data_IF_837747482279
#
_entry.id   IF_837747482279
#
_cell.length_a   1.000
_cell.length_b   1.000
_cell.length_c   1.000
_cell.angle_alpha   90.00
_cell.angle_beta   90.00
_cell.angle_gamma   90.00
#
_symmetry.space_group_name_H-M   'P 1'
#
loop_
_entity.id
_entity.type
_entity.pdbx_description
1 polymer ?
#
# COMPACT_ATOMS: atom_id res chain seq x y z
N UNK A 1 -22.91 -3.68 -17.68
CA UNK A 1 -21.42 -4.34 -17.30
C UNK A 1 -20.61 -3.77 -16.66
N UNK A 2 -20.49 -4.45 -15.33
CA UNK A 2 -19.72 -4.04 -14.53
C UNK A 2 -18.08 -4.14 -14.68
N UNK A 3 -17.55 -3.96 -14.84
CA UNK A 3 -16.06 -3.87 -14.63
C UNK A 3 -15.38 -3.95 -13.65
N UNK A 4 -15.44 -5.24 -12.61
CA UNK A 4 -14.68 -5.83 -12.05
C UNK A 4 -13.20 -5.10 -11.87
N UNK A 5 -13.06 -4.25 -10.71
CA UNK A 5 -11.79 -3.59 -9.89
C UNK A 5 -12.10 -4.67 -8.54
N UNK A 6 -11.83 -6.05 -8.61
CA UNK A 6 -12.08 -6.63 -7.28
C UNK A 6 -10.47 -6.79 -6.79
N UNK A 7 -10.04 -6.38 -5.30
CA UNK A 7 -8.46 -6.31 -4.54
C UNK A 7 -8.47 -8.34 -4.71
N UNK A 8 -8.29 -8.81 -4.62
CA UNK A 8 -8.19 -10.25 -4.40
C UNK A 8 -6.63 -10.60 -3.34
N UNK A 9 -7.78 -11.19 -1.81
CA UNK A 9 -6.16 -11.51 -1.13
C UNK A 9 -6.73 -13.64 -1.02
N UNK A 10 -5.44 -13.88 -0.79
CA UNK A 10 -5.46 -15.54 -1.61
C UNK A 10 -6.36 -16.41 -0.18
N UNK A 11 -6.93 -17.14 -0.38
CA UNK A 11 -8.10 -18.04 0.14
C UNK A 11 -6.85 -19.44 0.76
N UNK A 12 -6.95 -20.01 2.15
CA UNK A 12 -6.63 -20.91 2.36
C UNK A 12 -7.36 -21.70 2.09
N UNK A 13 -7.27 -23.34 1.54
CA UNK A 13 -7.82 -24.68 1.07
C UNK A 13 -7.75 -25.70 2.28
N UNK A 14 -9.02 -25.87 1.96
CA UNK A 14 -9.27 -27.09 3.67
C UNK A 14 -9.69 -28.33 2.56
N UNK A 15 -9.15 -29.33 3.40
CA UNK A 15 -8.66 -30.84 2.40
C UNK A 15 -9.93 -31.46 2.73
N UNK A 16 -10.83 -31.92 3.66
CA UNK A 16 -12.04 -32.54 4.49
C UNK A 16 -11.91 -32.22 5.67
N UNK A 17 -13.46 -31.91 6.15
CA UNK A 17 -13.45 -31.67 7.19
C UNK A 17 -12.94 -32.33 8.63
N UNK A 18 -12.15 -31.76 9.50
CA UNK A 18 -11.18 -31.63 10.77
C UNK A 18 -9.97 -32.23 10.03
N UNK A 19 -9.64 -32.34 8.97
CA UNK A 19 -7.74 -32.56 8.92
C UNK A 19 -7.42 -31.45 8.35
N UNK A 20 -6.25 -30.99 8.37
CA UNK A 20 -5.61 -29.95 7.88
C UNK A 20 -4.53 -30.19 8.06
N UNK A 21 -3.61 -30.09 6.52
CA UNK A 21 -2.43 -30.54 6.23
C UNK A 21 -1.31 -29.25 6.43
N UNK A 22 -0.53 -28.44 7.30
CA UNK A 22 0.05 -27.47 6.89
C UNK A 22 1.39 -27.31 6.66
N UNK A 23 1.62 -26.86 5.26
CA UNK A 23 3.24 -26.69 4.65
C UNK A 23 3.78 -25.49 4.58
N UNK A 24 5.05 -25.66 5.74
CA UNK A 24 5.82 -24.44 6.08
C UNK A 24 6.93 -24.87 5.64
N UNK A 25 8.26 -23.36 5.19
CA UNK A 25 9.33 -24.11 5.26
C UNK A 25 10.53 -24.48 5.82
N UNK A 26 9.54 -25.14 7.26
CA UNK A 26 10.46 -26.02 8.10
C UNK A 26 9.96 -27.22 8.09
N UNK A 27 9.08 -27.78 7.45
CA UNK A 27 8.26 -29.04 7.57
C UNK A 27 6.66 -28.92 7.02
N UNK A 28 6.34 -30.85 6.92
CA UNK A 28 4.75 -30.33 7.34
C UNK A 28 4.26 -30.95 8.54
N UNK A 29 3.40 -30.63 8.92
CA UNK A 29 2.60 -31.25 9.81
C UNK A 29 1.12 -31.46 10.06
N UNK A 30 0.30 -32.91 10.40
CA UNK A 30 -0.93 -32.82 10.25
C UNK A 30 -1.78 -32.61 11.77
N UNK A 31 -2.69 -31.60 11.70
CA UNK A 31 -3.53 -31.57 12.67
C UNK A 31 -5.26 -32.08 12.16
N UNK A 32 -5.64 -32.77 13.66
CA UNK A 32 -6.60 -33.33 13.34
C UNK A 32 -7.58 -32.52 14.75
N UNK A 33 -9.18 -32.42 14.33
CA UNK A 33 -9.93 -31.67 15.23
C UNK A 33 -10.55 -31.02 14.61
N UNK A 34 -11.95 -30.52 15.43
CA UNK A 34 -12.90 -29.40 14.68
C UNK A 34 -12.13 -27.94 14.48
N UNK A 35 -13.20 -27.48 13.63
CA UNK A 35 -12.32 -25.62 13.82
C UNK A 35 -12.42 -24.92 15.25
N UNK A 36 -11.20 -24.44 15.82
CA UNK A 36 -11.37 -24.13 16.86
C UNK A 36 -10.45 -24.93 17.70
N UNK A 37 -10.57 -26.23 17.59
CA UNK A 37 -9.74 -27.27 18.81
C UNK A 37 -9.07 -28.28 17.76
N UNK A 38 -7.61 -28.17 17.80
CA UNK A 38 -7.55 -29.96 16.93
C UNK A 38 -5.53 -30.45 17.66
N UNK A 39 -5.64 -31.44 17.61
CA UNK A 39 -4.19 -31.86 17.93
C UNK A 39 -3.24 -31.56 16.69
N UNK A 40 -2.12 -31.49 17.18
CA UNK A 40 -0.96 -32.21 16.27
C UNK A 40 -0.17 -32.79 16.27
N UNK A 41 0.50 -33.44 15.30
CA UNK A 41 1.75 -34.87 15.54
C UNK A 41 2.69 -34.34 14.61
N UNK A 42 4.17 -33.58 15.18
CA UNK A 42 5.03 -33.68 14.44
C UNK A 42 6.36 -34.32 15.26
N UNK A 43 7.77 -33.96 14.03
CA UNK A 43 8.86 -34.65 14.80
C UNK A 43 9.14 -33.95 15.85
N UNK A 44 8.63 -33.06 16.29
CA UNK A 44 9.35 -32.61 17.62
C UNK A 44 7.96 -32.45 19.15
N UNK A 45 7.09 -33.16 18.90
CA UNK A 45 6.49 -33.54 19.93
C UNK A 45 4.40 -33.56 19.63
N UNK A 46 3.93 -33.91 20.49
CA UNK A 46 2.56 -33.67 20.49
C UNK A 46 2.11 -32.56 21.14
N UNK A 47 1.30 -31.36 20.42
CA UNK A 47 0.94 -30.26 20.81
C UNK A 47 -0.70 -29.92 20.30
N UNK A 48 -1.28 -29.34 21.58
CA UNK A 48 -2.82 -29.39 21.32
C UNK A 48 -3.24 -27.60 20.61
N UNK A 49 -3.87 -27.47 19.81
CA UNK A 49 -3.74 -26.38 19.21
C UNK A 49 -4.88 -25.88 19.31
N UNK A 50 -5.20 -24.53 20.07
CA UNK A 50 -6.56 -23.84 19.54
C UNK A 50 -6.54 -22.30 19.05
N UNK A 51 -7.46 -22.42 18.28
CA UNK A 51 -7.67 -21.43 17.37
C UNK A 51 -9.20 -20.79 17.09
N UNK A 52 -9.43 -19.70 17.47
CA UNK A 52 -10.70 -18.85 17.38
C UNK A 52 -10.90 -18.83 15.89
N UNK A 53 -11.87 -19.67 15.31
CA UNK A 53 -12.64 -19.50 13.83
C UNK A 53 -12.24 -17.87 13.32
N UNK A 54 -11.76 -17.27 12.46
CA UNK A 54 -12.59 -16.49 11.29
C UNK A 54 -10.98 -15.23 11.80
N UNK A 55 -10.50 -15.86 13.20
CA UNK A 55 -9.30 -15.14 13.37
C UNK A 55 -8.35 -14.83 13.11
N UNK A 56 -7.51 -16.23 12.09
CA UNK A 56 -6.12 -16.02 11.89
C UNK A 56 -5.58 -16.78 13.20
N UNK A 57 -5.89 -16.79 14.41
CA UNK A 57 -4.62 -16.50 15.78
C UNK A 57 -4.96 -17.82 16.10
N UNK A 58 -4.19 -18.64 16.49
CA UNK A 58 -3.96 -19.82 17.04
C UNK A 58 -2.93 -20.36 18.00
N UNK A 59 -3.49 -20.93 19.63
CA UNK A 59 -2.59 -21.20 20.51
C UNK A 59 -2.45 -22.64 20.30
N UNK A 60 -0.55 -22.84 20.79
CA UNK A 60 -0.17 -24.25 20.84
C UNK A 60 0.58 -24.50 22.22
N UNK A 61 0.18 -25.81 23.29
CA UNK A 61 0.65 -26.05 24.18
C UNK A 61 1.40 -27.45 24.21
N UNK A 62 2.13 -28.05 24.69
CA UNK A 62 2.84 -29.43 24.15
C UNK A 62 2.60 -30.24 25.65
N UNK A 63 2.21 -31.42 25.59
CA UNK A 63 1.35 -31.87 26.50
C UNK A 63 2.86 -32.89 27.20
N UNK A 64 3.96 -33.34 26.65
CA UNK A 64 4.47 -34.04 27.21
C UNK A 64 5.79 -33.72 28.52
N UNK A 65 5.32 -33.79 30.11
CA UNK A 65 6.29 -33.82 30.72
C UNK A 65 6.35 -34.33 31.95
N UNK A 66 7.01 -35.23 33.02
CA UNK A 66 7.04 -35.64 34.33
C UNK A 66 8.12 -35.07 34.99
N UNK A 67 8.28 -34.80 36.65
CA UNK A 67 8.86 -35.71 37.67
C UNK A 67 10.13 -34.81 38.00
N UNK A 68 10.48 -34.16 39.21
CA UNK A 68 10.96 -34.30 40.24
C UNK A 68 11.99 -33.46 40.89
N UNK A 69 11.73 -33.50 42.75
CA UNK A 69 12.96 -32.52 43.57
C UNK A 69 12.91 -31.43 43.75
N UNK A 70 13.20 -30.85 45.55
CA UNK A 70 12.98 -29.45 45.79
C UNK A 70 13.68 -28.18 44.81
N UNK A 71 14.51 -28.00 44.39
CA UNK A 71 15.15 -27.29 43.06
C UNK A 71 14.39 -26.87 41.94
N UNK A 72 14.34 -28.40 41.67
CA UNK A 72 13.04 -28.84 40.91
C UNK A 72 11.39 -28.11 40.69
N UNK A 73 11.35 -28.09 42.30
CA UNK A 73 9.76 -27.11 42.74
C UNK A 73 9.81 -25.51 42.35
N UNK A 74 10.39 -24.91 42.50
CA UNK A 74 11.46 -23.63 42.55
C UNK A 74 11.50 -23.23 41.33
N UNK A 75 12.39 -23.78 39.99
CA UNK A 75 12.08 -24.25 38.89
C UNK A 75 10.39 -24.32 38.30
N UNK A 76 10.05 -25.18 38.39
CA UNK A 76 8.87 -25.71 38.01
C UNK A 76 7.76 -24.65 38.63
N UNK A 77 7.66 -23.57 39.68
CA UNK A 77 7.17 -22.57 39.64
C UNK A 77 7.33 -21.53 39.47
N UNK A 78 8.67 -20.93 38.81
CA UNK A 78 8.71 -20.15 37.95
C UNK A 78 8.70 -20.85 36.43
N UNK A 79 8.81 -21.72 35.96
CA UNK A 79 8.25 -22.29 34.67
C UNK A 79 6.87 -22.40 34.58
N UNK A 80 6.18 -22.66 35.77
CA UNK A 80 4.48 -22.48 35.81
C UNK A 80 4.32 -20.95 35.41
N UNK A 81 4.91 -19.90 36.49
CA UNK A 81 4.64 -18.72 36.69
C UNK A 81 4.79 -17.81 35.08
N UNK A 82 5.75 -18.29 34.47
CA UNK A 82 6.15 -18.12 33.02
C UNK A 82 4.55 -18.65 31.86
N UNK A 83 4.39 -19.63 31.91
CA UNK A 83 3.51 -20.46 31.27
C UNK A 83 2.05 -19.77 31.44
N UNK A 84 2.06 -18.78 32.46
CA UNK A 84 0.65 -18.35 33.15
C UNK A 84 0.59 -17.12 32.84
N UNK A 85 1.71 -16.40 32.24
CA UNK A 85 2.10 -15.19 31.37
C UNK A 85 1.98 -14.89 30.21
N UNK A 86 2.29 -16.28 29.43
CA UNK A 86 2.17 -16.36 27.97
C UNK A 86 0.89 -16.42 28.08
N UNK A 87 0.07 -18.03 28.70
CA UNK A 87 -1.36 -18.12 28.42
C UNK A 87 -2.11 -16.68 28.63
N UNK A 88 -1.49 -15.95 29.66
CA UNK A 88 -2.82 -14.38 30.14
C UNK A 88 -3.18 -13.90 28.55
N UNK A 89 -1.27 -13.55 28.19
CA UNK A 89 -0.97 -12.90 26.78
C UNK A 89 -2.01 -13.36 25.57
N UNK A 90 -1.75 -14.86 25.62
CA UNK A 90 -2.49 -15.16 24.21
C UNK A 90 -4.09 -15.20 24.45
N UNK A 91 -4.67 -15.17 25.57
CA UNK A 91 -5.68 -15.59 26.03
C UNK A 91 -6.71 -13.81 25.52
N UNK A 92 -5.67 -12.82 26.01
CA UNK A 92 -5.96 -11.10 25.53
C UNK A 92 -5.92 -10.97 24.00
N UNK A 93 -5.00 -11.72 23.40
CA UNK A 93 -4.83 -11.41 22.27
C UNK A 93 -5.53 -11.88 21.22
N UNK A 94 -6.25 -13.53 21.84
CA UNK A 94 -6.85 -13.98 20.97
C UNK A 94 -8.81 -13.30 21.39
N UNK A 95 -9.11 -12.98 22.85
CA UNK A 95 -10.18 -11.86 22.74
C UNK A 95 -10.11 -10.82 21.98
N UNK A 96 -8.98 -10.25 22.31
CA UNK A 96 -9.17 -8.22 21.22
C UNK A 96 -8.73 -8.24 19.99
N UNK A 97 -8.84 -9.74 19.91
CA UNK A 97 -9.08 -9.82 17.94
C UNK A 97 -10.45 -10.11 18.23
N UNK A 98 -10.94 -11.25 18.37
CA UNK A 98 -12.64 -10.95 18.36
C UNK A 98 -13.37 -9.64 18.56
N UNK A 99 -12.89 -8.73 19.29
CA UNK A 99 -13.37 -7.85 19.86
C UNK A 99 -12.80 -6.66 18.31
N UNK A 100 -11.77 -6.64 17.71
CA UNK A 100 -11.68 -5.75 16.83
C UNK A 100 -12.69 -6.39 15.79
N UNK A 101 -12.74 -7.53 15.46
CA UNK A 101 -13.73 -7.92 14.35
C UNK A 101 -15.17 -7.32 14.38
N UNK A 102 -16.05 -7.48 16.06
CA UNK A 102 -16.96 -7.44 16.34
C UNK A 102 -16.78 -5.32 16.44
N UNK A 103 -16.20 -4.78 16.79
CA UNK A 103 -16.35 -3.62 17.36
C UNK A 103 -15.40 -2.74 16.07
N UNK A 104 -15.49 -2.96 14.61
CA UNK A 104 -14.77 -2.42 13.81
C UNK A 104 -15.20 -1.24 13.50
N UNK A 105 -16.23 -1.06 13.87
CA UNK A 105 -16.98 0.45 14.23
C UNK A 105 -16.15 1.15 14.26
N UNK A 106 -15.65 1.30 15.45
CA UNK A 106 -14.83 2.01 16.32
C UNK A 106 -13.84 2.66 15.41
N UNK A 107 -13.19 1.74 14.20
CA UNK A 107 -12.09 2.56 13.48
C UNK A 107 -12.86 3.43 12.08
N UNK A 108 -14.09 3.84 12.23
CA UNK A 108 -14.92 4.62 11.32
C UNK A 108 -14.00 5.79 11.44
N UNK A 109 -13.54 6.66 10.57
CA UNK A 109 -12.79 7.78 10.18
C UNK A 109 -14.59 9.03 10.35
N UNK A 110 -13.92 9.62 10.92
CA UNK A 110 -14.40 11.09 10.55
C UNK A 110 -14.82 11.48 9.37
N UNK A 111 -16.03 11.63 8.57
CA UNK A 111 -15.73 11.92 7.66
C UNK A 111 -15.63 13.63 7.21
N UNK A 112 -16.03 14.24 8.39
CA UNK A 112 -15.54 15.63 8.16
C UNK A 112 -14.07 16.22 8.12
N UNK A 113 -13.18 15.14 8.66
CA UNK A 113 -11.83 15.35 8.57
C UNK A 113 -10.94 15.19 7.51
N UNK A 114 -11.94 14.31 6.23
CA UNK A 114 -11.72 13.95 4.76
C UNK A 114 -11.26 15.00 4.20
N UNK A 115 -10.84 14.75 2.82
CA UNK A 115 -10.71 16.00 1.58
C UNK A 115 -12.11 16.78 1.51
N UNK A 116 -11.42 17.74 1.35
CA UNK A 116 -12.82 19.16 0.49
C UNK A 116 -12.70 18.88 -0.75
N UNK A 117 -13.58 19.41 -1.86
CA UNK A 117 -13.84 19.37 -3.13
C UNK A 117 -12.62 20.74 -3.57
N UNK A 118 -12.27 21.78 -3.11
CA UNK A 118 -11.32 22.32 -3.19
C UNK A 118 -9.65 21.81 -3.60
N UNK A 119 -9.89 21.41 -2.37
CA UNK A 119 -8.51 20.38 -2.49
C UNK A 119 -8.22 19.47 -3.21
N UNK A 120 -8.94 18.54 -3.09
CA UNK A 120 -8.94 17.51 -4.78
C UNK A 120 -8.98 17.92 -5.96
N UNK A 121 -9.62 19.20 -6.12
CA UNK A 121 -9.69 19.97 -7.49
C UNK A 121 -8.19 20.82 -7.97
N UNK A 122 -7.65 21.16 -6.36
CA UNK A 122 -6.36 21.87 -6.99
C UNK A 122 -5.00 20.85 -6.50
N UNK A 123 -4.80 19.72 -6.08
CA UNK A 123 -4.38 18.67 -6.15
C UNK A 123 -4.28 18.48 -8.07
N UNK A 124 -5.64 17.80 -8.27
CA UNK A 124 -5.67 17.43 -9.84
C UNK A 124 -5.43 18.44 -10.80
N UNK A 125 -5.56 19.52 -10.62
CA UNK A 125 -4.74 20.45 -11.80
C UNK A 125 -3.15 20.52 -11.30
N UNK A 126 -2.61 20.24 -10.12
CA UNK A 126 -1.32 20.18 -9.78
C UNK A 126 -0.38 19.01 -10.87
N UNK A 127 -1.53 17.91 -10.51
CA UNK A 127 -1.31 16.88 -11.37
C UNK A 127 -1.56 16.93 -13.26
N UNK A 128 -2.44 17.50 -13.11
CA UNK A 128 -2.74 17.71 -15.13
C UNK A 128 -1.96 18.78 -15.44
N UNK A 129 -1.07 20.01 -14.29
CA UNK A 129 -0.72 21.11 -15.64
C UNK A 129 1.00 21.07 -15.28
N UNK A 130 1.29 19.84 -14.67
CA UNK A 130 2.53 19.47 -14.34
C UNK A 130 3.99 20.07 -15.92
N UNK A 131 4.47 20.74 -15.15
CA UNK A 131 5.74 22.26 -16.61
C UNK A 131 6.47 20.65 -16.78
N UNK A 132 7.08 21.43 -18.02
CA UNK A 132 8.28 20.01 -18.82
C UNK A 132 8.99 19.89 -18.31
N UNK A 133 9.34 18.89 -17.56
CA UNK A 133 10.14 18.27 -16.51
C UNK A 133 11.28 18.05 -17.47
N UNK A 134 11.80 18.00 -18.99
CA UNK A 134 12.81 17.31 -19.86
C UNK A 134 13.97 19.07 -19.79
N UNK A 135 15.03 18.19 -18.84
CA UNK A 135 16.10 19.74 -18.82
C UNK A 135 16.31 20.18 -20.12
N UNK A 136 17.07 21.36 -20.55
CA UNK A 136 17.70 21.86 -21.52
C UNK A 136 18.64 21.53 -21.46
N UNK A 137 19.20 20.85 -23.22
CA UNK A 137 20.51 20.56 -23.55
C UNK A 137 21.51 21.41 -22.75
N UNK A 138 22.54 21.45 -22.59
CA UNK A 138 23.47 22.01 -21.46
C UNK A 138 24.54 22.54 -22.92
N UNK A 139 24.94 23.66 -23.05
CA UNK A 139 25.40 24.40 -24.54
C UNK A 139 26.47 23.86 -23.94
N UNK A 140 27.84 23.41 -25.51
CA UNK A 140 29.26 22.93 -24.88
C UNK A 140 29.67 24.32 -24.80
N UNK A 141 31.21 24.40 -23.92
CA UNK A 141 31.85 25.78 -24.05
C UNK A 141 32.81 25.61 -24.91
N UNK A 142 32.84 27.57 -25.39
CA UNK A 142 34.18 27.59 -26.01
C UNK A 142 35.69 26.96 -25.83
N UNK A 143 36.07 26.22 -26.42
CA UNK A 143 37.78 25.77 -25.86
C UNK A 143 38.43 27.22 -25.60
N UNK A 144 38.97 27.41 -24.89
CA UNK A 144 40.68 27.98 -25.33
C UNK A 144 41.37 27.59 -25.49
N UNK A 145 42.39 28.11 -27.06
CA UNK A 145 43.34 28.12 -27.33
C UNK A 145 44.23 27.61 -26.71
N UNK A 146 44.96 26.56 -27.11
CA UNK A 146 46.73 26.71 -26.56
C UNK A 146 47.72 28.13 -26.94
N UNK A 147 48.49 28.06 -26.16
CA UNK A 147 49.42 29.53 -26.43
C UNK A 147 50.00 28.91 -27.46
N UNK A 148 50.50 29.46 -28.39
CA UNK A 148 51.66 29.45 -29.38
C UNK A 148 52.85 29.54 -28.71
N UNK A 149 54.03 28.01 -28.66
CA UNK A 149 55.44 28.68 -28.01
C UNK A 149 56.05 29.88 -28.36
N UNK A 150 56.71 30.54 -27.41
CA UNK A 150 57.46 31.78 -27.83
C UNK A 150 58.71 31.34 -28.92
N UNK A 151 59.21 31.75 -29.67
CA UNK A 151 59.98 31.69 -30.61
C UNK A 151 61.50 31.65 -29.44
N UNK A 152 62.43 30.69 -29.85
CA UNK A 152 63.52 30.49 -28.54
C UNK A 152 64.50 31.74 -29.04
N UNK A 153 64.80 32.50 -27.66
CA UNK A 153 65.77 33.10 -27.59
C UNK A 153 66.89 33.10 -27.59
N UNK A 154 68.07 32.81 -28.48
CA UNK A 154 69.39 32.82 -28.78
C UNK A 154 70.05 32.98 -27.42
N UNK A 155 70.11 33.73 -26.37
CA UNK A 155 70.60 34.46 -25.44
C UNK A 155 70.58 33.65 -24.43
N UNK A 156 69.39 33.05 -23.88
CA UNK A 156 69.12 32.27 -22.75
C UNK A 156 69.66 30.71 -22.61
N UNK A 157 70.78 30.39 -22.49
CA UNK A 157 71.13 28.98 -22.69
C UNK A 157 72.27 28.33 -21.80
N UNK A 158 72.95 29.98 -21.83
CA UNK A 158 74.45 29.57 -21.41
C UNK A 158 75.06 30.62 -20.47
N UNK A 159 75.82 30.41 -19.76
CA UNK A 159 76.42 31.59 -19.20
C UNK A 159 78.02 31.51 -20.21
N UNK A 160 78.33 33.30 -20.06
CA UNK A 160 78.74 33.71 -20.57
C UNK A 160 80.15 33.54 -20.72
N UNK A 161 80.39 32.22 -20.04
CA UNK A 161 82.02 31.76 -20.19
C UNK A 161 81.20 29.96 -20.97
N UNK A 162 80.32 29.96 -21.75
CA UNK A 162 80.13 28.80 -22.33
C UNK A 162 80.01 29.25 -24.16
N UNK A 163 79.68 30.68 -23.84
CA UNK A 163 79.83 31.39 -25.29
C UNK A 163 81.16 31.30 -26.21
N UNK A 164 82.09 31.61 -25.02
CA UNK A 164 83.60 32.02 -25.88
C UNK A 164 83.86 31.42 -26.01
N UNK A 165 83.94 29.62 -25.99
CA UNK A 165 84.66 28.66 -26.03
C UNK A 165 83.29 27.58 -27.14
N UNK A 166 82.84 28.42 -27.76
CA UNK A 166 81.69 27.98 -29.00
C UNK A 166 81.81 27.98 -30.41
N UNK A 167 82.57 27.19 -31.44
CA UNK A 167 82.33 27.58 -32.66
C UNK A 167 81.44 27.87 -33.28
N UNK A 168 81.84 28.78 -34.54
CA UNK A 168 80.91 29.26 -35.59
C UNK A 168 79.55 28.47 -35.79
N UNK A 169 79.92 27.11 -36.65
CA UNK A 169 79.16 25.94 -36.37
C UNK A 169 78.57 25.29 -35.57
N UNK A 170 78.83 24.90 -34.34
CA UNK A 170 77.90 24.68 -33.12
C UNK A 170 77.17 25.64 -33.35
N UNK A 171 77.48 26.82 -33.15
CA UNK A 171 75.97 27.88 -32.77
C UNK A 171 75.10 27.96 -33.89
N UNK A 172 75.34 27.89 -35.36
CA UNK A 172 74.58 27.74 -36.00
C UNK A 172 73.81 26.02 -36.04
N UNK A 173 74.12 25.06 -35.86
CA UNK A 173 73.57 23.70 -35.68
C UNK A 173 72.69 23.81 -34.94
N UNK A 174 72.96 24.60 -33.12
CA UNK A 174 72.24 24.71 -32.18
C UNK A 174 70.48 25.42 -32.78
N UNK A 175 71.00 26.32 -32.98
CA UNK A 175 69.82 27.86 -33.42
C UNK A 175 69.25 26.90 -34.66
N UNK A 176 69.48 26.20 -35.55
CA UNK A 176 68.84 25.26 -36.53
C UNK A 176 67.96 24.15 -35.50
N UNK A 177 68.88 23.22 -34.84
CA UNK A 177 67.97 21.91 -34.25
C UNK A 177 66.85 23.10 -33.37
N UNK A 178 67.00 24.46 -32.37
CA UNK A 178 66.05 24.70 -31.91
C UNK A 178 65.00 25.59 -32.73
N UNK A 179 65.51 25.96 -33.67
CA UNK A 179 64.43 26.30 -34.32
C UNK A 179 63.59 25.12 -35.35
N UNK A 180 64.32 23.84 -35.51
CA UNK A 180 63.58 23.08 -35.85
C UNK A 180 62.48 22.37 -34.71
N UNK A 181 62.98 22.31 -33.30
CA UNK A 181 61.89 22.22 -32.66
C UNK A 181 60.86 23.24 -32.61
N UNK A 182 60.97 23.89 -32.29
CA UNK A 182 60.00 24.97 -32.11
C UNK A 182 58.93 25.24 -33.02
N UNK A 183 59.51 24.97 -34.70
CA UNK A 183 58.37 24.68 -35.43
C UNK A 183 57.26 23.66 -35.14
N UNK A 184 58.31 22.78 -35.09
CA UNK A 184 57.44 21.22 -35.23
C UNK A 184 56.66 21.91 -33.46
N UNK A 185 57.04 22.16 -32.34
CA UNK A 185 56.45 22.58 -31.02
C UNK A 185 54.63 23.28 -31.52
N UNK A 186 54.91 24.14 -32.26
CA UNK A 186 54.10 25.33 -33.14
C UNK A 186 53.32 24.68 -34.08
N UNK A 187 53.78 23.45 -35.19
CA UNK A 187 52.88 23.09 -35.81
C UNK A 187 51.92 22.09 -34.72
N UNK A 188 52.39 21.36 -34.09
CA UNK A 188 51.78 20.84 -32.83
C UNK A 188 50.56 21.00 -32.48
N UNK A 189 50.90 22.80 -31.74
CA UNK A 189 50.60 23.24 -31.09
C UNK A 189 49.17 23.51 -32.12
N UNK A 190 48.99 24.03 -33.43
CA UNK A 190 48.24 24.73 -34.63
C UNK A 190 47.21 23.23 -34.81
N UNK A 191 47.61 22.27 -34.47
CA UNK A 191 47.48 21.20 -34.92
C UNK A 191 46.43 20.61 -34.03
N UNK A 192 46.38 20.62 -32.61
CA UNK A 192 46.05 20.80 -31.41
C UNK A 192 44.62 21.67 -31.24
N UNK A 193 45.13 23.20 -31.48
CA UNK A 193 44.12 23.82 -31.83
C UNK A 193 43.21 23.55 -32.39
N UNK A 194 43.35 23.35 -34.07
CA UNK A 194 42.63 22.91 -35.32
C UNK A 194 41.70 21.50 -34.92
N UNK A 195 42.00 21.08 -34.32
CA UNK A 195 41.13 19.40 -33.41
C UNK A 195 40.61 19.67 -32.54
N UNK A 196 40.96 20.42 -31.88
CA UNK A 196 39.81 20.72 -30.31
C UNK A 196 38.83 21.88 -30.95
N UNK A 197 39.30 22.52 -31.74
CA UNK A 197 38.04 23.80 -32.84
C UNK A 197 36.85 22.58 -33.62
N UNK A 198 37.33 22.16 -34.00
CA UNK A 198 36.56 20.97 -35.01
C UNK A 198 35.59 20.62 -33.84
N UNK A 199 36.13 19.77 -33.22
CA UNK A 199 35.55 18.88 -31.84
C UNK A 199 34.72 19.78 -31.39
N UNK A 200 34.52 20.82 -31.21
CA UNK A 200 34.07 22.32 -30.37
C UNK A 200 33.09 22.15 -31.62
N UNK A 201 33.14 22.59 -33.04
CA UNK A 201 31.93 22.73 -33.80
C UNK A 201 31.02 21.70 -33.78
N UNK A 202 31.97 20.16 -33.99
CA UNK A 202 30.70 19.35 -34.16
C UNK A 202 29.68 19.21 -32.84
N UNK A 203 30.60 19.03 -31.48
CA UNK A 203 29.40 19.33 -30.36
C UNK A 203 28.14 20.29 -30.58
N UNK A 204 29.03 22.13 -30.85
CA UNK A 204 27.96 23.14 -31.31
C UNK A 204 26.58 22.10 -32.08
N UNK A 205 26.94 21.56 -32.96
CA UNK A 205 26.29 21.62 -33.88
C UNK A 205 25.03 20.70 -33.54
N UNK A 206 25.59 19.42 -32.96
CA UNK A 206 24.92 18.55 -32.22
C UNK A 206 23.75 19.46 -31.00
N UNK A 207 24.49 19.95 -30.28
CA UNK A 207 23.75 20.14 -29.40
C UNK A 207 22.66 21.68 -29.54
N UNK A 208 22.73 22.23 -30.92
CA UNK A 208 21.78 23.03 -31.52
C UNK A 208 20.98 22.16 -32.25
N UNK A 209 21.09 21.17 -32.53
CA UNK A 209 20.06 20.15 -32.98
C UNK A 209 19.08 19.37 -31.70
N UNK A 210 19.23 18.76 -31.12
CA UNK A 210 19.15 18.77 -29.72
C UNK A 210 17.99 19.64 -28.66
N UNK A 211 19.03 20.93 -28.97
CA UNK A 211 17.86 22.50 -28.33
C UNK A 211 16.98 22.27 -28.88
N UNK A 212 17.16 22.57 -30.26
CA UNK A 212 15.30 22.59 -31.28
C UNK A 212 14.87 21.79 -31.01
N UNK A 213 15.02 20.30 -30.75
CA UNK A 213 13.86 19.13 -30.37
C UNK A 213 13.33 19.45 -28.92
N UNK A 214 14.01 20.36 -28.37
CA UNK A 214 13.74 20.38 -26.83
C UNK A 214 13.15 21.38 -26.81
N UNK A 215 13.13 22.19 -27.35
CA UNK A 215 12.28 23.85 -27.82
C UNK A 215 10.96 22.83 -28.39
N UNK A 216 11.00 22.56 -28.92
CA UNK A 216 9.92 21.97 -30.33
C UNK A 216 8.99 21.18 -28.68
N UNK A 217 9.84 20.47 -28.73
CA UNK A 217 9.04 19.31 -27.59
C UNK A 217 8.33 19.95 -26.09
N UNK A 218 8.95 21.52 -25.17
CA UNK A 218 8.38 21.88 -24.76
C UNK A 218 7.49 22.31 -24.79
N UNK A 219 7.35 23.51 -26.37
CA UNK A 219 6.11 24.35 -26.60
C UNK A 219 5.20 23.79 -27.31
N UNK A 220 5.44 22.26 -27.94
CA UNK A 220 3.80 21.15 -27.80
C UNK A 220 3.57 21.12 -26.17
N UNK A 221 4.53 20.61 -25.31
CA UNK A 221 3.65 20.39 -23.80
C UNK A 221 2.90 21.47 -23.58
N UNK A 222 3.52 22.78 -23.85
CA UNK A 222 2.68 24.16 -23.28
C UNK A 222 1.84 24.57 -23.95
N UNK A 223 1.71 24.00 -24.91
CA UNK A 223 0.47 23.91 -25.98
C UNK A 223 -0.88 22.88 -25.20
N UNK A 224 -0.31 21.91 -25.05
CA UNK A 224 -1.29 20.72 -24.34
C UNK A 224 -1.58 20.95 -22.81
N UNK A 225 -0.75 21.96 -21.96
CA UNK A 225 -1.23 22.47 -20.98
C UNK A 225 -2.11 23.57 -20.84
N UNK A 226 -1.44 24.28 -21.67
CA UNK A 226 -2.68 25.89 -22.00
C UNK A 226 -4.23 25.30 -22.28
N UNK A 227 -4.38 24.15 -23.46
CA UNK A 227 -5.76 23.58 -23.81
C UNK A 227 -6.05 22.61 -22.73
N UNK A 228 -5.65 22.13 -22.03
CA UNK A 228 -6.37 21.21 -20.47
C UNK A 228 -6.36 22.30 -19.73
N UNK A 229 -6.15 23.54 -19.38
CA UNK A 229 -6.16 24.46 -18.21
C UNK A 229 -7.66 25.34 -18.67
N UNK A 230 -8.24 25.16 -20.06
CA UNK A 230 -9.50 25.78 -20.40
C UNK A 230 -10.66 24.60 -20.13
N UNK A 231 -10.32 23.69 -19.57
CA UNK A 231 -11.53 22.51 -19.40
C UNK A 231 -11.19 21.68 -18.36
N UNK A 232 -10.24 21.90 -17.56
CA UNK A 232 -9.62 21.17 -16.49
C UNK A 232 -10.54 20.98 -15.32
N UNK A 233 -11.57 21.84 -14.62
CA UNK A 233 -12.73 21.99 -13.96
C UNK A 233 -14.00 20.91 -14.15
N UNK A 234 -14.50 21.13 -15.52
CA UNK A 234 -15.36 19.85 -16.42
C UNK A 234 -14.48 18.89 -16.10
N UNK A 235 -13.54 18.48 -16.47
CA UNK A 235 -12.75 17.22 -16.82
C UNK A 235 -12.59 16.60 -15.26
N UNK A 236 -12.07 17.04 -14.10
CA UNK A 236 -12.20 16.88 -12.91
C UNK A 236 -13.69 16.26 -12.28
N UNK A 237 -14.52 17.27 -12.69
CA UNK A 237 -16.73 16.71 -12.69
C UNK A 237 -16.76 15.39 -12.56
N UNK A 238 -15.84 15.22 -13.93
CA UNK A 238 -16.47 13.76 -14.75
C UNK A 238 -15.19 12.26 -14.75
N UNK A 239 -14.49 12.66 -14.16
CA UNK A 239 -13.01 12.14 -14.13
C UNK A 239 -13.26 10.79 -13.08
N UNK A 240 -14.10 9.79 -13.21
CA UNK A 240 -14.56 8.96 -12.37
C UNK A 240 -13.16 7.65 -11.94
N UNK A 241 -11.94 7.62 -12.90
CA UNK A 241 -10.49 7.13 -12.71
C UNK A 241 -9.96 7.65 -11.61
N UNK A 242 -9.86 8.85 -12.01
CA UNK A 242 -9.44 9.99 -10.88
C UNK A 242 -9.77 9.79 -9.40
N UNK A 243 -11.14 9.67 -9.03
CA UNK A 243 -11.84 9.37 -8.10
C UNK A 243 -11.50 8.28 -7.44
N UNK A 244 -12.17 7.30 -8.09
CA UNK A 244 -11.45 5.47 -7.94
C UNK A 244 -9.84 5.18 -7.54
N UNK A 245 -9.56 6.02 -7.65
CA UNK A 245 -7.78 6.27 -7.82
C UNK A 245 -7.71 6.43 -6.08
N UNK A 246 -8.11 7.28 -5.51
CA UNK A 246 -7.85 7.88 -3.90
C UNK A 246 -8.95 6.88 -3.42
N UNK A 247 -10.23 6.71 -3.90
CA UNK A 247 -10.86 5.34 -2.66
C UNK A 247 -10.17 4.33 -2.71
N UNK A 248 -9.37 3.40 -4.33
CA UNK A 248 -8.44 2.68 -4.08
C UNK A 248 -7.34 2.80 -2.90
N UNK A 249 -6.51 4.08 -2.95
CA UNK A 249 -5.37 4.52 -2.26
C UNK A 249 -5.44 3.81 -0.74
N UNK A 250 -6.88 4.68 0.08
CA UNK A 250 -7.71 4.51 1.06
C UNK A 250 -7.88 3.41 1.87
N UNK A 251 -8.83 2.39 0.92
CA UNK A 251 -8.95 1.03 0.76
C UNK A 251 -7.74 0.13 1.27
N UNK A 252 -6.78 0.18 0.53
CA UNK A 252 -5.28 -0.07 0.52
C UNK A 252 -4.64 -0.10 1.91
N UNK A 253 -4.82 1.31 2.09
CA UNK A 253 -3.59 1.82 3.37
C UNK A 253 -4.54 0.90 4.45
N UNK A 254 -5.85 0.96 4.65
CA UNK A 254 -5.98 0.60 5.43
C UNK A 254 -6.01 -1.15 6.07
N UNK A 255 -5.28 -1.01 7.38
CA UNK A 255 -5.63 -2.41 8.29
C UNK A 255 -6.97 -3.00 8.30
N UNK A 256 -7.08 -4.31 8.22
CA UNK A 256 -8.37 -4.60 8.41
C UNK A 256 -7.85 -5.52 9.45
N UNK A 257 -8.82 -5.90 10.16
CA UNK A 257 -8.64 -7.33 11.45
C UNK A 257 -9.09 -7.91 10.69
N UNK A 258 -9.68 -8.85 9.35
CA UNK A 258 -10.34 -9.57 8.71
C UNK A 258 -10.00 -9.09 6.70
N UNK A 259 -9.73 -10.41 6.52
CA UNK A 259 -9.72 -10.00 4.82
C UNK A 259 -11.00 -9.84 4.30
N UNK A 260 -11.36 -8.42 3.82
CA UNK A 260 -12.56 -8.33 3.25
C UNK A 260 -12.39 -7.45 1.53
N UNK A 261 -12.95 -8.02 1.11
CA UNK A 261 -13.99 -7.67 -0.45
C UNK A 261 -14.59 -6.51 -0.73
N UNK A 262 -14.26 -5.68 -1.16
CA UNK A 262 -14.95 -4.27 -1.91
C UNK A 262 -15.06 -4.43 -2.95
N UNK A 263 -16.13 -3.84 -3.75
CA UNK A 263 -15.90 -3.65 -4.92
C UNK A 263 -16.75 -2.20 -5.09
N UNK A 264 -16.71 -1.48 -5.96
CA UNK A 264 -17.12 0.00 -5.86
C UNK A 264 -16.90 0.73 -7.48
N UNK A 265 -18.20 1.80 -7.27
CA UNK A 265 -17.63 2.28 -8.84
C UNK A 265 -18.26 3.87 -8.23
N UNK A 266 -17.64 4.99 -8.69
CA UNK A 266 -17.78 6.00 -8.55
C UNK A 266 -18.60 6.81 -9.51
N UNK A 267 -19.88 7.63 -9.30
CA UNK A 267 -21.06 8.71 -10.11
C UNK A 267 -20.40 9.87 -10.02
N UNK A 268 -19.35 10.98 -10.72
CA UNK A 268 -19.02 12.28 -9.84
C UNK A 268 -19.97 13.39 -10.31
N UNK A 269 -20.80 12.87 -11.48
CA UNK A 269 -21.41 13.82 -11.91
C UNK A 269 -22.91 14.02 -10.93
N UNK A 270 -22.91 12.38 -10.30
CA UNK A 270 -23.98 12.50 -9.74
C UNK A 270 -24.06 12.19 -8.05
N UNK A 271 -22.40 12.64 -7.77
CA UNK A 271 -22.18 12.93 -6.30
C UNK A 271 -22.16 11.70 -5.47
N UNK A 272 -22.29 10.59 -6.19
CA UNK A 272 -22.22 9.34 -5.76
C UNK A 272 -21.03 8.23 -5.61
N UNK A 273 -21.43 7.43 -4.47
CA UNK A 273 -20.19 5.91 -4.58
C UNK A 273 -21.12 5.05 -4.17
N UNK A 274 -21.09 4.34 -5.11
CA UNK A 274 -21.73 2.41 -4.58
C UNK A 274 -20.96 1.56 -4.07
N UNK A 275 -21.08 1.03 -3.29
CA UNK A 275 -19.97 0.14 -2.95
C UNK A 275 -21.01 -1.32 -2.55
N UNK A 276 -20.03 -2.15 -2.84
CA UNK A 276 -20.49 -3.85 -2.78
C UNK A 276 -19.29 -4.37 -1.60
N UNK A 277 -19.86 -5.17 -0.80
CA UNK A 277 -18.84 -5.64 0.45
C UNK A 277 -19.03 -7.26 0.15
N UNK A 278 -18.31 -7.82 -0.07
CA UNK A 278 -18.14 -9.36 0.17
C UNK A 278 -18.28 -9.65 2.07
N UNK A 279 -19.59 -9.87 2.59
CA UNK A 279 -19.51 -10.34 4.10
C UNK A 279 -19.01 -11.62 4.25
N UNK A 280 -18.20 -11.68 5.45
CA UNK A 280 -18.56 -13.51 5.57
C UNK A 280 -19.53 -13.90 6.30
N UNK A 281 -19.44 -15.46 6.08
CA UNK A 281 -20.64 -15.76 6.29
C UNK A 281 -21.19 -16.04 8.42
N UNK A 282 -22.23 -16.48 8.46
CA UNK A 282 -22.42 -16.52 9.82
C UNK A 282 -21.70 -17.18 10.44
N UNK A 283 -20.70 -18.64 9.87
CA UNK A 283 -20.33 -19.65 10.42
C UNK A 283 -19.08 -19.07 10.27
N UNK A 284 -18.29 -18.80 10.06
CA UNK A 284 -17.35 -18.02 10.27
C UNK A 284 -17.08 -17.10 11.11
N UNK A 285 -17.85 -16.83 11.77
CA UNK A 285 -17.43 -15.71 13.07
C UNK A 285 -17.16 -16.72 14.18
N UNK A 286 -16.28 -15.92 15.36
CA UNK A 286 -16.30 -17.21 16.55
C UNK A 286 -17.11 -17.20 17.49
N UNK A 287 -17.45 -18.60 17.28
CA UNK A 287 -19.00 -19.24 17.80
C UNK A 287 -17.80 -19.71 19.86
N UNK A 288 -17.18 -18.91 20.48
CA UNK A 288 -16.83 -19.56 21.61
C UNK A 288 -16.23 -18.23 22.25
N UNK A 289 -15.82 -18.02 23.57
CA UNK A 289 -14.93 -17.19 24.18
C UNK A 289 -14.36 -18.39 25.40
N UNK A 290 -12.80 -17.43 25.19
CA UNK A 290 -11.79 -18.05 25.98
C UNK A 290 -11.45 -17.27 27.06
N UNK A 291 -11.22 -18.06 28.05
CA UNK A 291 -10.61 -17.50 29.36
C UNK A 291 -9.67 -18.92 29.94
N UNK A 292 -8.57 -18.22 31.07
CA UNK A 292 -8.08 -18.99 32.23
C UNK A 292 -8.79 -19.71 32.64
N UNK A 293 -8.28 -21.10 33.41
CA UNK A 293 -9.13 -21.69 34.45
C UNK A 293 -8.34 -20.88 35.53
N UNK A 294 -8.73 -21.09 36.91
CA UNK A 294 -8.76 -20.02 38.38
C UNK A 294 -7.29 -20.36 38.36
N UNK A 295 -6.67 -21.25 37.75
CA UNK A 295 -4.84 -21.71 38.32
C UNK A 295 -4.12 -20.95 37.24
N UNK A 296 -4.83 -20.48 36.25
CA UNK A 296 -3.71 -19.57 34.79
C UNK A 296 -3.18 -21.01 34.41
N UNK A 297 -3.47 -22.03 34.26
CA UNK A 297 -2.60 -23.27 33.38
C UNK A 297 -3.56 -23.67 32.37
N UNK A 298 -4.40 -23.86 32.05
CA UNK A 298 -5.50 -24.18 30.81
C UNK A 298 -6.12 -23.09 30.88
N UNK A 299 -6.44 -22.79 29.62
CA UNK A 299 -7.35 -22.13 28.52
C UNK A 299 -8.87 -23.03 28.60
N UNK A 300 -9.42 -22.44 29.43
CA UNK A 300 -10.99 -22.80 29.27
C UNK A 300 -11.79 -21.95 27.80
N UNK A 301 -12.47 -22.68 27.12
CA UNK A 301 -13.42 -22.66 26.09
C UNK A 301 -14.82 -22.48 26.08
N UNK A 302 -15.89 -21.67 25.82
CA UNK A 302 -17.05 -21.76 26.17
C UNK A 302 -17.69 -20.99 25.33
N UNK A 303 -18.73 -22.13 24.45
CA UNK A 303 -19.85 -21.84 23.85
C UNK A 303 -20.31 -20.95 23.92
N UNK A 304 -21.06 -20.09 22.53
CA UNK A 304 -21.63 -18.77 23.11
C UNK A 304 -23.21 -19.63 22.77
N UNK A 305 -24.44 -18.60 22.71
CA UNK A 305 -25.10 -19.20 21.66
C UNK A 305 -25.35 -19.08 20.56
N UNK A 306 -26.10 -18.82 19.80
CA UNK A 306 -26.57 -19.43 18.28
C UNK A 306 -27.45 -17.76 18.21
N UNK A 307 -27.82 -17.21 19.22
CA UNK A 307 -28.48 -15.86 19.10
C UNK A 307 -27.02 -15.05 19.52
N UNK A 308 -26.54 -15.11 20.08
CA UNK A 308 -25.10 -14.41 20.37
C UNK A 308 -24.06 -14.25 19.02
N UNK A 309 -23.78 -15.14 18.90
CA UNK A 309 -23.16 -15.47 17.53
C UNK A 309 -23.94 -14.18 16.10
N UNK A 310 -24.99 -14.64 15.99
CA UNK A 310 -25.73 -13.88 14.74
C UNK A 310 -26.12 -12.17 15.52
N UNK A 311 -25.93 -12.15 16.82
CA UNK A 311 -25.65 -10.91 16.86
C UNK A 311 -24.78 -10.16 16.98
N UNK A 312 -23.25 -10.88 17.01
CA UNK A 312 -21.71 -10.56 16.61
C UNK A 312 -21.64 -10.25 15.09
N UNK A 313 -22.20 -11.27 14.55
CA UNK A 313 -22.59 -10.85 13.09
C UNK A 313 -22.83 -10.13 12.49
N UNK A 314 -24.10 -9.73 13.14
CA UNK A 314 -24.74 -8.16 13.38
C UNK A 314 -23.92 -7.09 12.98
N UNK A 315 -23.58 -6.74 14.18
CA UNK A 315 -22.68 -6.30 14.51
C UNK A 315 -21.23 -5.76 13.49
N UNK A 316 -20.50 -6.54 13.30
CA UNK A 316 -19.56 -7.07 12.39
C UNK A 316 -19.98 -6.31 11.08
N UNK A 317 -21.10 -6.86 10.51
CA UNK A 317 -21.47 -6.78 9.12
C UNK A 317 -22.02 -5.45 8.90
N UNK A 318 -22.97 -4.60 9.87
CA UNK A 318 -23.31 -3.54 10.19
C UNK A 318 -21.70 -2.37 10.52
N UNK A 319 -21.12 -2.67 10.80
CA UNK A 319 -19.82 -2.25 11.29
C UNK A 319 -18.79 -2.38 10.36
N UNK A 320 -18.74 -2.89 9.50
CA UNK A 320 -17.91 -3.00 8.00
C UNK A 320 -18.51 -1.98 7.56
N UNK A 321 -19.70 -1.98 7.29
CA UNK A 321 -20.21 -1.21 6.38
C UNK A 321 -20.29 0.32 6.53
N UNK A 322 -20.07 0.79 7.75
CA UNK A 322 -20.34 2.16 8.68
C UNK A 322 -18.73 2.27 8.04
N UNK A 323 -18.18 1.43 8.22
CA UNK A 323 -16.12 2.15 8.73
C UNK A 323 -15.74 2.23 6.70
N UNK A 324 -16.42 1.48 6.12
CA UNK A 324 -16.26 1.22 4.66
C UNK A 324 -17.05 3.21 4.20
N UNK A 325 -18.47 3.32 4.45
CA UNK A 325 -18.87 4.75 4.68
C UNK A 325 -17.99 5.71 4.73
N UNK A 326 -17.74 6.13 5.96
CA UNK A 326 -16.67 6.58 6.59
C UNK A 326 -15.34 7.21 6.08
N UNK A 327 -14.88 6.17 5.32
CA UNK A 327 -13.60 6.04 4.19
C UNK A 327 -14.00 6.46 2.97
N UNK A 328 -14.76 6.09 2.81
CA UNK A 328 -15.39 6.69 1.08
C UNK A 328 -16.09 8.06 1.40
N UNK A 329 -16.49 8.66 2.56
CA UNK A 329 -16.96 9.92 2.59
C UNK A 329 -15.89 11.21 3.13
N UNK A 330 -14.90 10.65 3.53
CA UNK A 330 -13.24 10.96 3.77
C UNK A 330 -12.12 11.05 2.34
N UNK A 331 -12.20 9.87 1.67
CA UNK A 331 -11.40 9.92 0.50
C UNK A 331 -12.16 10.94 -0.43
N UNK A 332 -13.28 11.38 -0.52
CA UNK A 332 -13.76 11.86 -1.51
C UNK A 332 -15.27 12.57 -1.06
N UNK A 333 -14.89 13.65 -1.17
CA UNK A 333 -16.12 14.99 -1.28
C UNK A 333 -17.98 14.89 -1.76
N UNK A 334 -17.72 13.65 -1.93
CA UNK A 334 -19.66 13.13 -2.39
C UNK A 334 -20.51 13.35 -1.56
N UNK A 335 -21.58 13.71 -1.85
CA UNK A 335 -23.06 13.80 -1.25
C UNK A 335 -24.10 12.80 -0.62
N UNK A 336 -23.54 11.17 -1.56
CA UNK A 336 -23.91 10.13 -1.21
C UNK A 336 -23.07 9.10 -1.31
N UNK A 337 -23.35 7.81 -0.21
CA UNK A 337 -22.40 6.47 -0.65
C UNK A 337 -23.95 5.41 -0.54
N UNK A 338 -24.01 4.80 -1.63
CA UNK A 338 -25.04 3.76 -1.78
C UNK A 338 -23.99 2.20 -1.22
N UNK A 339 -24.41 1.53 -0.32
CA UNK A 339 -23.66 0.62 0.21
C UNK A 339 -24.07 -0.36 0.63
N UNK A 340 -23.92 -1.63 -0.31
CA UNK A 340 -24.43 -3.10 -0.06
C UNK A 340 -23.57 -4.34 0.66
N UNK A 341 -23.91 -4.61 1.25
CA UNK A 341 -23.71 -5.98 2.00
C UNK A 341 -24.09 -7.49 1.60
N UNK A 342 -23.21 -8.31 0.91
CA UNK A 342 -23.63 -9.90 0.53
C UNK A 342 -22.87 -10.63 0.60
N UNK A 343 -23.23 -11.83 1.46
CA UNK A 343 -22.50 -13.08 1.17
C UNK A 343 -22.81 -13.97 0.15
N UNK A 344 -22.23 -14.71 0.26
CA UNK A 344 -21.80 -16.08 -0.81
C UNK A 344 -22.19 -17.34 -0.61
N UNK A 345 -23.52 -17.57 -0.82
CA UNK A 345 -24.58 -18.97 -0.82
C UNK A 345 -24.56 -20.04 -1.69
N UNK A 346 -24.25 -21.39 -1.56
CA UNK A 346 -24.48 -22.47 -2.37
C UNK A 346 -26.42 -22.42 -2.76
N UNK A 347 -26.68 -21.96 -3.79
CA UNK A 347 -28.05 -22.20 -4.08
C UNK A 347 -28.55 -23.04 -3.88
N UNK A 348 -29.60 -23.40 -3.55
CA UNK A 348 -30.53 -24.72 -3.04
C UNK A 348 -31.36 -25.26 -4.32
N UNK A 349 -31.51 -24.27 -5.77
CA UNK A 349 -32.23 -24.49 -6.78
C UNK A 349 -31.33 -24.75 -7.89
N UNK A 350 -29.99 -24.12 -7.68
CA UNK A 350 -29.43 -23.98 -8.96
C UNK A 350 -27.93 -25.25 -8.88
N UNK A 351 -27.67 -24.98 -7.61
CA UNK A 351 -26.65 -25.90 -7.03
C UNK A 351 -25.17 -24.96 -7.26
N UNK A 352 -25.12 -23.58 -8.17
CA UNK A 352 -24.22 -22.59 -8.24
C UNK A 352 -23.90 -21.43 -6.86
N UNK A 353 -22.67 -21.69 -6.58
CA UNK A 353 -22.72 -20.00 -5.77
C UNK A 353 -23.55 -19.12 -6.24
N UNK A 354 -24.00 -18.50 -5.33
CA UNK A 354 -24.92 -17.02 -5.86
C UNK A 354 -24.46 -16.43 -4.64
N UNK A 355 -24.45 -14.47 -4.83
CA UNK A 355 -24.67 -13.54 -4.00
C UNK A 355 -25.96 -12.92 -3.22
N UNK A 356 -26.20 -12.86 -1.95
CA UNK A 356 -26.98 -13.49 -1.64
C UNK A 356 -27.16 -11.56 -0.63
N UNK A 357 -27.63 -11.08 -1.09
CA UNK A 357 -27.18 -8.94 -0.25
C UNK A 357 -28.35 -9.57 0.97
N UNK A 358 -28.21 -8.92 1.68
CA UNK A 358 -28.02 -8.98 3.16
C UNK A 358 -28.65 -7.75 4.31
N UNK A 359 -27.86 -6.53 3.40
CA UNK A 359 -28.22 -5.32 3.96
C UNK A 359 -27.89 -4.40 2.39
N UNK A 360 -28.62 -3.32 2.46
CA UNK A 360 -28.33 -1.89 1.27
C UNK A 360 -29.13 -1.08 2.00
N UNK A 361 -27.99 0.06 2.11
CA UNK A 361 -28.51 1.44 2.39
C UNK A 361 -27.74 2.71 1.28
N UNK A 362 -28.63 3.98 1.75
CA UNK A 362 -28.70 5.11 0.55
C UNK A 362 -27.81 6.01 2.18
N UNK A 363 -26.58 6.02 2.36
CA UNK A 363 -26.48 6.97 3.36
C UNK A 363 -25.83 8.55 2.34
N UNK A 364 -26.70 9.09 3.21
CA UNK A 364 -26.69 10.61 2.72
C UNK A 364 -25.19 11.78 3.88
N UNK A 365 -24.59 12.38 2.73
CA UNK A 365 -23.40 12.53 4.16
C UNK A 365 -23.20 13.62 5.05
N UNK A 366 -24.37 14.48 5.06
CA UNK A 366 -25.15 15.24 6.27
C UNK A 366 -25.39 14.30 7.29
N UNK A 367 -26.49 13.07 6.91
CA UNK A 367 -26.71 11.98 7.88
C UNK A 367 -25.73 11.20 8.43
N UNK A 368 -24.51 10.36 7.52
CA UNK A 368 -23.64 10.30 8.32
C UNK A 368 -22.74 11.60 9.54
N UNK A 369 -22.61 12.96 8.91
CA UNK A 369 -21.53 13.43 9.69
C UNK A 369 -22.80 13.52 10.91
N UNK A 370 -23.85 13.45 11.02
CA UNK A 370 -24.81 13.73 12.47
C UNK A 370 -24.31 12.41 13.70
N UNK A 371 -23.87 12.03 12.78
CA UNK A 371 -22.47 10.63 14.16
C UNK A 371 -21.74 11.20 15.41
N UNK A 372 -21.73 10.71 16.45
CA UNK A 372 -20.69 11.52 17.07
C UNK A 372 -19.50 10.63 16.95
N UNK A 373 -18.27 10.91 16.18
CA UNK A 373 -17.60 9.72 15.92
C UNK A 373 -16.37 9.99 17.07
N UNK A 374 -16.42 11.11 18.28
CA UNK A 374 -16.22 11.16 19.53
C UNK A 374 -16.37 9.59 19.99
N UNK A 375 -17.37 9.21 20.18
CA UNK A 375 -18.08 8.49 21.30
C UNK A 375 -18.66 7.32 20.07
N UNK A 376 -18.04 7.05 19.12
CA UNK A 376 -17.83 5.82 18.58
C UNK A 376 -18.93 4.29 19.30
N UNK A 377 -17.68 4.23 20.56
CA UNK A 377 -18.22 3.00 21.83
C UNK A 377 -19.80 3.12 22.27
N UNK A 378 -20.23 3.93 21.95
CA UNK A 378 -21.70 3.84 22.27
C UNK A 378 -22.42 3.72 21.20
N UNK A 379 -22.01 3.96 20.03
CA UNK A 379 -22.28 3.73 19.03
C UNK A 379 -22.87 2.13 18.43
N UNK A 380 -24.25 1.97 18.67
CA UNK A 380 -24.30 0.78 18.06
C UNK A 380 -24.72 0.80 16.44
N UNK A 381 -24.04 0.05 15.45
CA UNK A 381 -24.11 -0.01 14.04
C UNK A 381 -25.19 -0.27 13.39
N UNK A 382 -25.88 -1.57 13.98
CA UNK A 382 -27.22 -2.09 14.02
C UNK A 382 -27.96 -1.11 13.86
N UNK A 383 -28.49 -0.35 15.30
CA UNK A 383 -29.46 0.74 15.27
C UNK A 383 -29.30 2.35 14.25
N UNK A 384 -27.73 2.28 14.51
CA UNK A 384 -27.05 3.60 13.47
C UNK A 384 -27.48 3.91 12.34
N UNK A 385 -27.82 2.48 11.87
CA UNK A 385 -28.28 2.09 10.23
C UNK A 385 -29.97 2.58 9.90
N UNK A 386 -30.77 2.29 11.14
CA UNK A 386 -32.18 2.47 11.17
C UNK A 386 -32.33 3.90 10.88
N UNK A 387 -31.45 4.74 10.82
CA UNK A 387 -31.20 6.60 10.70
C UNK A 387 -31.14 6.46 9.19
N UNK A 388 -30.44 5.85 8.23
CA UNK A 388 -30.23 5.61 6.84
C UNK A 388 -31.38 5.05 6.20
N UNK A 389 -31.64 5.63 4.86
CA UNK A 389 -32.81 4.91 4.10
C UNK A 389 -31.78 3.23 3.41
N UNK A 390 -32.80 2.19 3.99
CA UNK A 390 -32.01 0.99 4.02
C UNK A 390 -32.83 -0.51 4.19
N UNK A 391 -32.53 -0.98 3.33
CA UNK A 391 -33.03 -2.29 3.08
C UNK A 391 -32.39 -3.66 3.78
N UNK A 392 -33.28 -4.18 4.66
CA UNK A 392 -32.79 -5.10 5.66
C UNK A 392 -33.56 -5.91 6.17
N UNK A 393 -33.98 -7.04 6.12
CA UNK A 393 -34.71 -8.02 6.47
C UNK A 393 -33.73 -8.75 7.54
N UNK A 394 -34.41 -8.74 9.04
CA UNK A 394 -33.41 -9.43 9.88
C UNK A 394 -34.72 -9.78 11.50
N UNK A 395 -34.63 -10.62 11.81
CA UNK A 395 -35.21 -11.39 13.02
C UNK A 395 -34.98 -10.50 13.89
N UNK A 396 -35.54 -10.90 15.54
CA UNK A 396 -35.42 -10.02 16.35
C UNK A 396 -34.02 -11.10 17.20
N UNK A 397 -33.55 -12.15 16.34
CA UNK A 397 -32.59 -13.37 16.90
C UNK A 397 -31.18 -12.83 16.01
N UNK A 398 -31.43 -11.55 15.57
CA UNK A 398 -29.90 -11.48 14.16
C UNK A 398 -30.04 -12.41 13.27
N UNK A 399 -31.00 -12.97 12.67
CA UNK A 399 -31.17 -13.91 11.43
C UNK A 399 -31.33 -13.08 10.16
N UNK A 400 -30.42 -12.95 9.83
CA UNK A 400 -30.49 -12.02 8.05
C UNK A 400 -31.08 -13.15 6.98
N UNK A 401 -32.38 -12.11 6.24
CA UNK A 401 -32.93 -12.93 4.86
C UNK A 401 -32.47 -12.17 3.56
N UNK A 402 -32.52 -12.65 2.46
CA UNK A 402 -32.02 -11.82 1.31
C UNK A 402 -33.27 -10.98 1.21
N UNK A 403 -32.62 -10.12 0.26
CA UNK A 403 -33.12 -8.56 -0.09
C UNK A 403 -32.60 -8.49 -1.26
N UNK A 404 -33.58 -7.98 -1.64
CA UNK A 404 -32.77 -6.99 -3.37
C UNK A 404 -32.26 -5.68 -3.09
N UNK A 405 -30.79 -5.12 -3.57
CA UNK A 405 -29.97 -4.36 -3.29
C UNK A 405 -31.19 -2.93 -3.55
N UNK A 406 -30.67 -1.89 -3.47
CA UNK A 406 -30.59 -0.59 -3.90
C UNK A 406 -29.75 -0.66 -5.58
N UNK A 407 -30.48 -0.34 -6.39
CA UNK A 407 -29.67 0.25 -7.72
C UNK A 407 -29.48 1.55 -7.77
N UNK A 408 -28.31 1.85 -8.22
CA UNK A 408 -27.72 3.20 -8.43
C UNK A 408 -29.05 4.17 -8.46
#
# INVERSE_FOLDING_TARGET
MVREMGLRFRKSISIMPGVRVNLSGSGASMSVGPRGASVSFGKRGTYANFGLPGTGLSYRTRLDRASSSSRQKAQQAEANAQLRDELERDVEALNSAVEAIINIHLLTPDPRTGHTYSELLHHYRELALKPYAVPAPVRPDKPVPLAEPTQPDDEHGRGFIGRMFESADARQDRQRLNLERWQREVEMCQRENSLTLKRYQTARQLWAEQYSHWQYDAAEHDKKIQHAAGDIDRRFATDSGYFESLLTEVLQATDWPRETLVAFQVEPERSVIIIEIDCPEVEDMPTSTVRLNAKGTEVLEKEISQKAVRERYALHVHGILMRVAGMAFCALPFEQVVISGFTQRISKQSGFLEDEYIVSARINRRDFEALNFSNLDYVNPVEAFERFEMQRRMSSTYLFQPITPFSA
#
